data_IF_059935599209
#
_entry.id   IF_059935599209
#
_cell.length_a   1.000
_cell.length_b   1.000
_cell.length_c   1.000
_cell.angle_alpha   90.00
_cell.angle_beta   90.00
_cell.angle_gamma   90.00
#
_symmetry.space_group_name_H-M   'P 1'
#
loop_
_entity.id
_entity.type
_entity.pdbx_description
1 polymer ?
#
# COMPACT_ATOMS: atom_id res chain seq x y z
N UNK A 1 24.85 1.82 6.15
CA UNK A 1 24.30 1.27 7.99
C UNK A 1 23.08 1.29 7.36
N UNK A 2 22.55 -0.37 7.59
CA UNK A 2 21.25 -0.62 7.54
C UNK A 2 20.15 0.35 8.75
N UNK A 3 19.31 0.88 8.23
CA UNK A 3 18.22 1.55 8.97
C UNK A 3 17.24 0.19 9.65
N UNK A 4 17.73 0.27 11.05
CA UNK A 4 16.72 -0.89 11.72
C UNK A 4 15.34 -0.05 12.26
N UNK A 5 14.02 -0.60 11.86
CA UNK A 5 12.76 -0.85 12.27
C UNK A 5 12.56 -0.16 14.15
N UNK A 6 13.23 0.19 14.74
CA UNK A 6 13.48 0.28 16.15
C UNK A 6 12.47 1.84 16.34
N UNK A 7 11.36 1.29 16.70
CA UNK A 7 10.40 2.09 17.19
C UNK A 7 8.34 1.63 16.71
N UNK A 8 7.81 0.31 16.84
CA UNK A 8 6.87 0.05 16.51
C UNK A 8 6.00 -0.93 17.41
N UNK A 9 6.88 -1.05 18.65
CA UNK A 9 5.99 -1.72 19.71
C UNK A 9 4.82 -1.10 20.86
N UNK A 10 3.61 -0.38 20.25
CA UNK A 10 2.90 -0.20 20.73
C UNK A 10 1.52 0.19 20.10
N UNK A 11 1.48 0.07 18.60
CA UNK A 11 0.36 0.06 18.13
C UNK A 11 0.10 -1.13 17.78
N UNK A 12 -0.88 -2.04 18.34
CA UNK A 12 -1.43 -2.83 17.43
C UNK A 12 -1.95 -2.87 15.84
N UNK A 13 -1.43 -3.65 14.90
CA UNK A 13 -1.53 -3.79 13.27
C UNK A 13 -3.03 -3.01 12.71
N UNK A 14 -3.90 -3.08 13.56
CA UNK A 14 -5.15 -3.01 13.37
C UNK A 14 -4.98 -1.30 13.19
N UNK A 15 -4.58 -0.48 14.08
CA UNK A 15 -4.36 0.63 14.73
C UNK A 15 -3.40 1.73 13.65
N UNK A 16 -2.34 0.80 13.61
CA UNK A 16 -1.44 1.27 12.59
C UNK A 16 -1.55 0.99 11.04
N UNK A 17 -2.50 0.53 10.82
CA UNK A 17 -3.52 0.07 8.89
C UNK A 17 -4.20 1.52 8.93
N UNK A 18 -5.07 1.65 10.49
CA UNK A 18 -6.24 2.40 10.46
C UNK A 18 -5.78 3.95 9.66
N UNK A 19 -4.67 4.25 10.34
CA UNK A 19 -3.91 6.00 9.72
C UNK A 19 -3.48 5.78 8.22
N UNK A 20 -2.90 4.59 7.88
CA UNK A 20 -2.33 4.12 6.65
C UNK A 20 -3.83 4.45 5.35
N UNK A 21 -5.07 3.91 5.97
CA UNK A 21 -5.83 3.70 5.05
C UNK A 21 -6.53 4.93 4.79
N UNK A 22 -7.13 5.99 5.74
CA UNK A 22 -7.37 7.48 6.26
C UNK A 22 -6.39 7.83 5.04
N UNK A 23 -5.34 8.05 4.86
CA UNK A 23 -4.03 8.60 3.73
C UNK A 23 -4.55 8.20 2.38
N UNK A 24 -4.81 6.42 2.03
CA UNK A 24 -5.47 6.42 0.74
C UNK A 24 -6.48 6.63 0.57
N UNK A 25 -7.20 7.22 1.43
CA UNK A 25 -8.66 8.06 0.78
C UNK A 25 -8.41 9.07 0.65
N UNK A 26 -7.44 10.23 1.03
CA UNK A 26 -7.46 11.30 0.79
C UNK A 26 -6.19 11.49 -0.68
N UNK A 27 -5.35 10.16 -0.97
CA UNK A 27 -4.88 10.52 -2.38
C UNK A 27 -5.92 9.91 -3.15
N UNK A 28 -6.36 9.53 -2.96
CA UNK A 28 -7.78 8.50 -3.85
C UNK A 28 -8.86 10.08 -4.52
N UNK A 29 -8.95 10.53 -3.06
CA UNK A 29 -9.66 11.49 -3.26
C UNK A 29 -8.88 13.01 -4.64
N UNK A 30 -7.79 13.05 -4.17
CA UNK A 30 -7.07 13.86 -5.00
C UNK A 30 -6.52 13.40 -6.46
N UNK A 31 -7.07 11.82 -6.73
CA UNK A 31 -6.39 11.40 -8.25
C UNK A 31 -5.41 10.98 -8.06
N UNK A 32 -4.54 10.49 -7.42
CA UNK A 32 -2.91 10.37 -7.41
C UNK A 32 -3.38 8.90 -7.50
N UNK A 33 -4.55 8.10 -7.42
CA UNK A 33 -4.56 6.42 -8.05
C UNK A 33 -6.47 6.40 -8.38
N UNK A 34 -6.71 5.38 -8.64
CA UNK A 34 -7.66 5.29 -9.04
C UNK A 34 -8.61 4.56 -8.04
N UNK A 35 -8.05 3.26 -8.27
CA UNK A 35 -8.70 2.59 -6.63
C UNK A 35 -8.40 1.66 -6.10
N UNK A 36 -8.14 0.49 -4.69
CA UNK A 36 -8.12 -0.19 -4.55
C UNK A 36 -8.73 -1.48 -4.63
N UNK A 37 -8.14 -3.20 -4.85
CA UNK A 37 -9.12 -3.87 -4.87
C UNK A 37 -8.66 -4.97 -3.85
N UNK A 38 -9.27 -5.87 -3.37
CA UNK A 38 -9.13 -6.86 -2.02
C UNK A 38 -9.60 -8.30 -2.87
N UNK A 39 -9.14 -9.19 -4.03
CA UNK A 39 -9.85 -10.18 -4.44
C UNK A 39 -9.72 -11.06 -3.69
N UNK A 40 -8.49 -11.46 -2.49
CA UNK A 40 -8.35 -12.50 -2.03
C UNK A 40 -7.59 -11.43 -0.55
N UNK A 41 -7.58 -12.48 0.46
CA UNK A 41 -6.77 -11.88 2.42
C UNK A 41 -5.57 -11.71 1.72
N UNK A 42 -5.05 -12.53 1.00
CA UNK A 42 -3.05 -12.34 0.81
C UNK A 42 -3.14 -11.26 -0.25
N UNK A 43 -4.33 -10.99 -1.11
CA UNK A 43 -3.95 -10.27 -2.70
C UNK A 43 -4.63 -9.04 -2.04
N UNK A 44 -3.81 -8.16 -2.99
CA UNK A 44 -4.31 -6.77 -3.37
C UNK A 44 -3.95 -6.13 -4.57
N UNK A 45 -4.55 -5.35 -5.48
CA UNK A 45 -4.63 -4.55 -6.36
C UNK A 45 -4.68 -3.34 -6.62
N UNK A 46 -3.46 -2.36 -6.50
CA UNK A 46 -3.60 -0.88 -6.23
C UNK A 46 -3.52 -0.10 -8.11
N UNK A 47 -4.83 0.37 -8.20
CA UNK A 47 -4.88 0.84 -9.81
C UNK A 47 -4.44 1.82 -10.20
N UNK A 48 -3.15 2.34 -10.36
CA UNK A 48 -2.19 3.51 -10.44
C UNK A 48 -2.24 4.26 -11.70
N UNK A 49 -3.12 3.67 -12.81
CA UNK A 49 -3.03 4.56 -14.20
C UNK A 49 -3.51 6.03 -13.59
N UNK A 50 -3.31 6.82 -13.33
CA UNK A 50 -3.55 8.47 -12.59
C UNK A 50 -2.96 9.36 -13.37
N UNK A 51 -2.70 10.38 -14.12
CA UNK A 51 -1.53 11.44 -14.61
C UNK A 51 -1.19 12.11 -13.20
N UNK A 52 -1.92 12.00 -12.29
CA UNK A 52 -1.16 12.13 -10.40
C UNK A 52 -0.26 11.20 -10.09
N UNK A 53 -1.02 10.06 -10.32
CA UNK A 53 0.68 8.96 -9.94
C UNK A 53 1.91 9.07 -10.43
N UNK A 54 1.79 9.54 -11.56
CA UNK A 54 3.01 9.70 -12.70
C UNK A 54 3.92 11.13 -12.35
N UNK A 55 3.28 11.74 -11.48
CA UNK A 55 3.81 13.33 -11.20
C UNK A 55 4.43 13.42 -10.15
N UNK A 56 3.85 12.34 -8.63
CA UNK A 56 4.68 12.22 -7.81
C UNK A 56 5.73 11.46 -7.06
N UNK A 57 7.13 11.66 -6.43
CA UNK A 57 7.43 11.04 -6.05
C UNK A 57 7.95 9.41 -6.36
N UNK A 58 9.18 8.99 -6.13
CA UNK A 58 9.04 7.46 -6.08
C UNK A 58 8.78 7.29 -4.39
N UNK A 59 9.42 7.84 -3.29
CA UNK A 59 8.78 8.06 -2.40
C UNK A 59 7.65 7.69 -1.80
N UNK A 60 7.00 8.76 -2.73
CA UNK A 60 5.21 8.89 -2.08
C UNK A 60 4.48 7.89 -3.05
N UNK A 61 4.97 7.34 -4.57
CA UNK A 61 4.37 6.05 -4.93
C UNK A 61 4.71 5.09 -3.92
N UNK A 62 5.63 4.77 -2.97
CA UNK A 62 6.46 3.92 -2.09
C UNK A 62 5.74 4.00 -1.04
N UNK A 63 4.66 4.64 -0.40
CA UNK A 63 4.12 5.29 1.11
C UNK A 63 3.00 4.55 0.31
N UNK A 64 2.03 4.90 -0.98
CA UNK A 64 0.63 5.05 -1.22
C UNK A 64 1.10 2.98 -0.87
N UNK A 65 1.75 2.40 -1.47
CA UNK A 65 1.92 1.26 -1.79
C UNK A 65 1.99 0.21 -0.71
N UNK A 66 2.42 0.90 0.33
CA UNK A 66 3.14 0.34 1.47
C UNK A 66 1.26 0.70 2.35
N UNK A 67 0.69 1.46 2.22
CA UNK A 67 -0.72 2.08 2.79
C UNK A 67 -1.61 1.21 1.88
N UNK A 68 -1.49 0.74 1.33
CA UNK A 68 -2.18 -0.72 0.60
C UNK A 68 -2.57 -1.75 0.53
N UNK A 69 -1.03 -1.75 1.20
CA UNK A 69 -0.66 -3.50 1.28
C UNK A 69 -1.00 -3.85 2.99
N UNK A 70 -1.07 -2.66 3.63
CA UNK A 70 -1.18 -2.57 5.58
C UNK A 70 -2.38 -3.52 5.55
N UNK A 71 -3.42 -3.72 5.01
CA UNK A 71 -5.03 -4.55 5.00
C UNK A 71 -4.35 -6.18 4.80
N UNK A 72 -3.93 -6.19 3.82
CA UNK A 72 -3.34 -7.76 3.65
C UNK A 72 -2.89 -8.03 4.41
N UNK A 73 -1.68 -7.66 5.26
CA UNK A 73 -0.85 -7.89 6.43
C UNK A 73 -1.61 -7.70 7.73
N UNK A 74 -2.72 -7.48 7.79
CA UNK A 74 -3.31 -7.33 9.29
C UNK A 74 -4.05 -8.91 9.02
N UNK A 75 -4.75 -9.14 7.83
CA UNK A 75 -5.67 -10.17 7.60
C UNK A 75 -4.82 -10.99 7.60
N UNK A 76 -3.80 -11.60 6.70
CA UNK A 76 -2.92 -12.48 6.42
C UNK A 76 -1.63 -12.51 6.99
N UNK A 77 -1.14 -11.64 7.53
CA UNK A 77 0.55 -11.37 8.11
C UNK A 77 1.66 -11.53 6.41
N UNK A 78 1.03 -12.43 5.68
CA UNK A 78 1.80 -12.20 4.44
C UNK A 78 0.53 -11.56 2.94
N UNK A 79 1.65 -11.09 2.12
CA UNK A 79 0.74 -11.34 0.84
C UNK A 79 1.30 -10.15 -0.75
N UNK A 80 0.33 -10.10 -1.08
CA UNK A 80 0.95 -9.43 -2.11
C UNK A 80 -0.09 -8.18 -2.63
N UNK A 81 0.65 -7.04 -3.11
CA UNK A 81 0.36 -6.19 -3.98
C UNK A 81 0.64 -5.46 -5.36
N UNK A 82 -0.32 -5.50 -6.16
CA UNK A 82 -0.01 -5.34 -7.46
C UNK A 82 -0.16 -3.91 -8.01
N UNK A 83 0.85 -3.48 -8.50
CA UNK A 83 0.06 -2.40 -8.78
C UNK A 83 -0.11 -2.31 -10.42
N UNK A 84 -1.24 -2.13 -10.82
CA UNK A 84 -1.53 -1.58 -12.26
C UNK A 84 -2.06 -0.73 -13.05
N UNK A 85 -1.26 -0.18 -13.79
CA UNK A 85 -1.29 1.00 -14.75
C UNK A 85 -2.22 0.76 -15.54
N UNK A 86 -3.12 1.76 -16.58
CA UNK A 86 -3.73 1.54 -17.67
C UNK A 86 -3.57 0.25 -18.57
N UNK A 87 -2.17 0.55 -18.94
CA UNK A 87 -1.20 -0.33 -19.50
C UNK A 87 -1.29 -2.12 -19.20
N UNK A 88 -1.54 -2.28 -18.11
CA UNK A 88 -1.51 -3.42 -17.72
C UNK A 88 -0.42 -4.18 -16.98
N UNK A 89 0.72 -3.05 -17.03
CA UNK A 89 1.68 -3.28 -16.75
C UNK A 89 1.97 -3.42 -15.04
N UNK A 90 2.63 -4.80 -14.39
CA UNK A 90 2.42 -5.16 -13.04
C UNK A 90 3.55 -4.96 -12.55
N UNK A 91 3.65 -3.76 -11.58
CA UNK A 91 4.83 -4.00 -10.42
C UNK A 91 4.19 -4.61 -9.28
N UNK A 92 5.47 -5.17 -8.41
CA UNK A 92 4.82 -6.56 -7.50
C UNK A 92 5.48 -5.81 -6.34
N UNK A 93 4.63 -5.49 -5.39
CA UNK A 93 4.70 -5.57 -4.12
C UNK A 93 4.22 -7.03 -2.84
N UNK A 94 5.83 -7.52 -2.92
CA UNK A 94 5.80 -8.56 -2.09
C UNK A 94 6.09 -8.16 -0.43
N UNK A 95 5.35 -8.35 0.27
CA UNK A 95 5.13 -7.66 1.44
C UNK A 95 4.99 -9.24 2.60
N UNK A 96 5.87 -9.22 4.04
CA UNK A 96 5.51 -9.94 4.97
C UNK A 96 5.86 -8.89 6.24
N UNK A 97 5.05 -8.65 7.01
CA UNK A 97 5.07 -8.28 8.54
C UNK A 97 5.56 -9.14 9.61
N UNK A 98 6.79 -8.71 9.41
CA UNK A 98 7.58 -9.36 10.67
C UNK A 98 7.42 -8.56 11.91
N UNK A 99 6.21 -9.35 12.89
CA UNK A 99 6.00 -9.14 14.18
C UNK A 99 6.97 -8.66 15.06
#
# INVERSE_FOLDING_TARGET
>A
MPVAADDLTSTPPEIACRNEMILLDVWQAQGVFVYVDYPRKDKGILHVGTRGWKEIEADQQRRIALAAFCPIAVQAGHGRLWLEDRDGKLLVVDGRMQF
#
